data_IF_385922694365
#
_entry.id   IF_385922694365
#
_cell.length_a   1.000
_cell.length_b   1.000
_cell.length_c   1.000
_cell.angle_alpha   90.00
_cell.angle_beta   90.00
_cell.angle_gamma   90.00
#
_symmetry.space_group_name_H-M   'P 1'
#
loop_
_entity.id
_entity.type
_entity.pdbx_description
1 polymer ?
#
# COMPACT_ATOMS: atom_id res chain seq x y z
N UNK A 1 13.00 -9.76 -16.31
CA UNK A 1 13.53 -8.70 -16.83
C UNK A 1 12.38 -8.23 -16.28
N UNK A 2 10.88 -8.00 -16.43
CA UNK A 2 9.74 -7.51 -15.54
C UNK A 2 9.99 -7.36 -14.37
N UNK A 3 9.80 -8.29 -13.59
CA UNK A 3 9.97 -8.51 -12.45
C UNK A 3 11.04 -8.00 -11.54
N UNK A 4 12.13 -8.11 -12.18
CA UNK A 4 13.71 -7.12 -11.35
C UNK A 4 13.49 -5.47 -11.46
N UNK A 5 12.62 -4.88 -12.74
CA UNK A 5 12.45 -3.69 -12.73
C UNK A 5 11.10 -3.04 -11.91
N UNK A 6 9.97 -4.17 -11.59
CA UNK A 6 8.81 -3.52 -10.65
C UNK A 6 9.66 -3.70 -9.19
N UNK A 7 10.57 -4.19 -9.19
CA UNK A 7 11.69 -4.58 -7.53
C UNK A 7 12.43 -3.55 -7.29
N UNK A 8 12.66 -2.81 -8.50
CA UNK A 8 13.74 -1.46 -8.47
C UNK A 8 12.79 -0.27 -8.58
N UNK A 9 11.89 -0.15 -8.84
CA UNK A 9 10.88 1.05 -8.72
C UNK A 9 10.75 1.42 -6.99
N UNK A 10 10.76 0.02 -5.94
CA UNK A 10 10.22 0.40 -4.70
C UNK A 10 11.82 0.36 -4.62
N UNK A 11 11.95 1.63 -3.92
CA UNK A 11 12.84 2.25 -3.08
C UNK A 11 13.15 1.70 -1.87
N UNK A 12 13.43 0.74 -1.26
CA UNK A 12 13.56 -0.33 -0.28
C UNK A 12 14.94 -0.76 -0.30
N UNK A 13 15.98 -0.43 1.13
CA UNK A 13 16.90 -0.67 1.00
C UNK A 13 16.86 -2.28 1.22
N UNK A 14 17.22 -3.54 0.65
CA UNK A 14 17.38 -4.68 0.51
C UNK A 14 18.33 -5.54 1.43
N UNK A 15 17.70 -6.37 2.33
CA UNK A 15 18.99 -6.82 3.05
C UNK A 15 20.09 -7.27 2.38
N UNK A 16 20.01 -7.81 1.34
CA UNK A 16 21.84 -8.00 0.87
C UNK A 16 22.60 -6.40 0.40
N UNK A 17 21.62 -5.22 0.88
CA UNK A 17 21.97 -4.01 0.60
C UNK A 17 22.77 -3.05 1.77
N UNK A 18 22.11 -4.10 3.04
CA UNK A 18 22.41 -3.35 4.44
C UNK A 18 23.68 -3.74 4.93
N UNK A 19 24.53 -3.24 5.62
CA UNK A 19 25.81 -3.07 6.20
C UNK A 19 25.23 -4.44 7.10
N UNK A 20 26.62 -5.11 8.03
CA UNK A 20 26.22 -6.34 8.57
C UNK A 20 25.50 -5.62 10.03
N UNK A 21 25.90 -4.57 10.47
CA UNK A 21 25.44 -3.69 11.51
C UNK A 21 23.52 -3.20 11.35
N UNK A 22 23.29 -2.54 10.25
CA UNK A 22 21.77 -2.76 9.66
C UNK A 22 21.00 -3.73 9.92
N UNK A 23 21.48 -5.02 9.55
CA UNK A 23 21.22 -6.56 9.43
C UNK A 23 20.49 -6.61 10.32
N UNK A 24 21.17 -6.94 10.88
CA UNK A 24 21.44 -7.00 13.10
C UNK A 24 20.73 -6.18 13.43
N UNK A 25 20.22 -5.18 13.25
CA UNK A 25 19.59 -4.29 13.97
C UNK A 25 17.91 -4.53 13.37
N UNK A 26 17.78 -4.52 12.15
CA UNK A 26 16.18 -5.41 11.55
C UNK A 26 15.93 -6.62 11.31
N UNK A 27 17.29 -7.48 11.99
CA UNK A 27 16.57 -9.02 12.18
C UNK A 27 16.25 -8.76 13.53
N UNK A 28 16.81 -7.68 14.61
CA UNK A 28 16.34 -7.95 15.76
C UNK A 28 14.42 -6.91 15.81
N UNK A 29 14.89 -6.32 14.96
CA UNK A 29 13.08 -5.52 14.37
C UNK A 29 12.16 -6.76 13.97
N UNK A 30 12.60 -7.53 13.34
CA UNK A 30 11.79 -8.16 12.98
C UNK A 30 11.60 -9.52 13.69
N UNK A 31 12.06 -10.05 14.40
CA UNK A 31 12.07 -10.69 15.74
C UNK A 31 11.44 -10.62 16.83
N UNK A 32 10.81 -9.32 16.78
CA UNK A 32 9.79 -8.71 17.68
C UNK A 32 8.51 -9.06 16.85
N UNK A 33 8.43 -8.58 15.97
CA UNK A 33 7.03 -8.48 15.34
C UNK A 33 6.13 -9.88 14.55
N UNK A 34 4.93 -10.05 15.25
CA UNK A 34 4.12 -11.19 14.87
C UNK A 34 3.62 -11.39 13.30
N UNK A 35 3.48 -12.53 13.29
CA UNK A 35 2.73 -13.05 12.38
C UNK A 35 1.59 -12.09 11.24
N UNK A 36 0.24 -12.08 12.00
CA UNK A 36 -0.76 -11.53 12.06
C UNK A 36 -0.25 -9.90 11.62
N UNK A 37 0.72 -9.41 12.05
CA UNK A 37 0.68 -8.02 11.18
C UNK A 37 1.71 -8.34 10.16
N UNK A 38 2.57 -9.02 9.88
CA UNK A 38 2.75 -9.42 8.36
C UNK A 38 1.46 -9.50 7.59
N UNK A 39 0.57 -10.31 7.88
CA UNK A 39 -0.74 -10.61 6.90
C UNK A 39 -1.51 -8.87 6.98
N UNK A 40 -1.99 -8.59 8.61
CA UNK A 40 -2.28 -7.36 8.30
C UNK A 40 -1.88 -6.12 7.54
N UNK A 41 -0.32 -6.01 7.29
CA UNK A 41 0.06 -5.39 5.70
C UNK A 41 0.00 -5.38 5.09
N UNK A 42 0.50 -6.67 4.69
CA UNK A 42 0.00 -7.32 2.99
C UNK A 42 -1.81 -7.02 3.08
N UNK A 43 -2.42 -7.10 3.62
CA UNK A 43 -3.97 -7.19 3.17
C UNK A 43 -4.32 -5.67 3.25
N UNK A 44 -3.64 -5.00 4.32
CA UNK A 44 -3.88 -3.44 4.12
C UNK A 44 -3.30 -2.76 2.84
N UNK A 45 -2.06 -3.28 2.20
CA UNK A 45 -1.66 -2.82 0.80
C UNK A 45 -2.24 -3.49 -0.30
N UNK A 46 -3.65 -4.22 -0.30
CA UNK A 46 -4.02 -5.08 -1.23
C UNK A 46 -3.24 -5.90 -1.92
N UNK A 47 -2.78 -6.96 -1.24
CA UNK A 47 -1.60 -7.60 -2.20
C UNK A 47 -1.92 -9.02 -1.69
N UNK A 48 -2.35 -9.80 -2.82
CA UNK A 48 -2.54 -11.13 -3.25
C UNK A 48 -1.51 -11.93 -2.20
N UNK A 49 -1.76 -13.37 -1.88
CA UNK A 49 -0.57 -14.02 -1.27
C UNK A 49 0.44 -14.65 -2.37
N UNK A 50 -0.53 -14.96 -3.25
CA UNK A 50 -0.06 -14.98 -4.71
C UNK A 50 0.95 -14.51 -5.06
N UNK A 51 0.78 -13.05 -5.59
CA UNK A 51 1.11 -11.88 -6.17
C UNK A 51 2.71 -11.83 -5.19
N UNK A 52 2.42 -11.92 -3.66
CA UNK A 52 3.56 -11.86 -2.59
C UNK A 52 4.75 -12.78 -3.24
N UNK A 53 3.93 -13.93 -3.38
CA UNK A 53 5.08 -15.27 -3.10
C UNK A 53 5.34 -15.66 -4.61
N UNK A 54 5.50 -14.85 -6.09
CA UNK A 54 5.52 -14.50 -7.30
C UNK A 54 6.94 -13.37 -6.88
N UNK A 55 6.47 -12.21 -6.38
CA UNK A 55 7.36 -10.90 -6.76
C UNK A 55 8.58 -11.11 -5.59
N UNK A 56 8.62 -12.18 -4.45
CA UNK A 56 9.63 -12.73 -4.13
C UNK A 56 10.32 -14.11 -4.39
N UNK A 57 10.12 -14.69 -5.27
CA UNK A 57 10.20 -15.77 -6.15
C UNK A 57 10.45 -16.99 -5.48
N UNK A 58 9.48 -17.22 -4.37
CA UNK A 58 8.86 -18.25 -3.60
C UNK A 58 7.91 -19.14 -4.32
N UNK A 59 7.86 -20.15 -3.02
CA UNK A 59 6.62 -21.28 -3.51
C UNK A 59 5.25 -20.54 -2.56
N UNK A 60 4.33 -20.65 -2.98
CA UNK A 60 2.86 -20.41 -2.27
C UNK A 60 2.71 -20.61 -0.92
N UNK A 61 3.14 -22.17 -1.06
CA UNK A 61 2.96 -22.50 0.49
C UNK A 61 4.33 -21.86 1.20
N UNK A 62 5.32 -21.79 0.99
CA UNK A 62 6.47 -20.80 1.97
C UNK A 62 5.66 -19.44 2.13
N UNK A 63 5.06 -18.66 1.67
CA UNK A 63 4.63 -17.86 1.98
C UNK A 63 3.27 -17.66 2.95
N UNK A 64 2.32 -18.63 2.24
CA UNK A 64 1.00 -19.20 3.54
C UNK A 64 1.58 -19.37 4.70
N UNK A 65 2.46 -20.59 4.64
CA UNK A 65 3.62 -20.36 6.18
C UNK A 65 3.64 -19.55 6.95
N UNK A 66 4.10 -18.27 6.19
CA UNK A 66 4.36 -16.58 6.93
C UNK A 66 3.39 -16.29 7.89
N UNK A 67 2.32 -16.98 6.89
CA UNK A 67 1.39 -16.14 8.11
C UNK A 67 0.31 -17.18 9.19
N UNK A 68 0.92 -18.48 9.04
CA UNK A 68 0.02 -19.27 9.60
C UNK A 68 0.61 -19.13 11.29
N UNK A 69 -0.43 -18.55 12.00
CA UNK A 69 -0.24 -18.90 13.54
C UNK A 69 0.79 -19.36 14.36
N UNK A 70 0.55 -20.80 13.71
CA UNK A 70 1.67 -21.85 14.68
C UNK A 70 2.53 -22.50 13.66
N UNK A 71 2.09 -22.51 13.11
CA UNK A 71 3.11 -23.34 11.84
C UNK A 71 4.45 -22.70 10.62
N UNK A 72 5.50 -23.66 10.23
CA UNK A 72 5.78 -23.13 9.51
C UNK A 72 7.20 -22.21 9.77
N UNK A 73 7.77 -21.27 9.58
CA UNK A 73 9.16 -20.63 9.51
C UNK A 73 8.20 -19.06 9.32
N UNK A 74 9.41 -17.96 10.18
CA UNK A 74 8.66 -16.81 10.42
C UNK A 74 9.18 -16.19 8.47
N UNK A 75 8.27 -15.33 8.16
CA UNK A 75 9.09 -14.19 7.19
C UNK A 75 10.19 -13.84 7.04
N UNK A 76 10.71 -14.15 6.00
CA UNK A 76 12.48 -13.83 5.95
C UNK A 76 12.38 -12.85 5.88
N UNK A 77 13.78 -11.77 6.05
CA UNK A 77 14.20 -10.75 6.32
C UNK A 77 13.64 -9.73 4.71
N UNK A 78 13.83 -10.42 3.62
CA UNK A 78 13.64 -9.57 2.57
C UNK A 78 12.05 -9.76 2.37
N UNK A 79 10.95 -10.81 2.74
CA UNK A 79 9.79 -10.68 3.00
C UNK A 79 9.26 -9.43 3.82
N UNK A 80 10.09 -8.94 5.12
CA UNK A 80 9.63 -7.97 5.77
C UNK A 80 10.08 -6.51 5.27
N UNK A 81 11.11 -6.53 4.63
CA UNK A 81 11.43 -5.44 3.79
C UNK A 81 10.57 -5.22 2.73
N UNK A 82 10.50 -6.14 1.92
CA UNK A 82 9.27 -5.62 0.85
C UNK A 82 8.20 -4.93 0.93
N UNK A 83 7.32 -6.00 2.50
CA UNK A 83 6.36 -5.67 3.29
C UNK A 83 6.71 -4.32 3.85
N UNK A 84 7.63 -3.78 4.85
CA UNK A 84 7.51 -2.36 5.21
C UNK A 84 7.87 -1.08 4.15
N UNK A 85 8.56 -1.58 3.27
CA UNK A 85 8.19 -0.97 1.78
C UNK A 85 6.82 -0.54 1.00
N UNK A 86 6.22 -1.55 0.58
CA UNK A 86 4.63 -1.23 0.12
C UNK A 86 3.98 -0.89 1.13
N UNK A 87 4.21 -0.68 2.58
CA UNK A 87 3.00 -0.15 3.57
C UNK A 87 3.86 1.21 3.91
N UNK A 88 4.80 1.37 3.51
CA UNK A 88 5.46 2.72 3.72
C UNK A 88 4.59 3.55 2.63
N UNK A 89 4.61 3.00 1.39
CA UNK A 89 4.35 3.78 0.16
C UNK A 89 2.94 4.12 0.55
N UNK A 90 1.95 3.27 0.99
CA UNK A 90 0.48 3.14 1.60
C UNK A 90 0.36 4.27 1.87
N UNK A 91 1.27 4.35 3.06
CA UNK A 91 0.96 5.31 3.96
C UNK A 91 0.90 6.69 3.79
N UNK A 92 2.19 6.94 2.77
CA UNK A 92 2.73 8.36 2.45
C UNK A 92 1.78 8.34 1.00
N UNK A 93 1.05 7.95 0.11
CA UNK A 93 0.13 8.12 -0.46
C UNK A 93 -1.24 8.61 0.23
N UNK A 94 -1.63 7.73 1.11
CA UNK A 94 -2.63 8.31 2.00
C UNK A 94 -2.40 9.84 2.74
N UNK A 95 -1.14 10.11 2.80
CA UNK A 95 -1.10 11.34 3.82
C UNK A 95 -0.62 12.14 2.51
N UNK A 96 0.00 12.33 1.10
CA UNK A 96 -0.17 13.18 0.39
C UNK A 96 -1.94 13.44 -0.09
N UNK A 97 -2.47 12.58 -0.44
CA UNK A 97 -3.76 12.92 -0.43
C UNK A 97 -4.58 13.51 0.14
N UNK A 98 -4.41 13.32 1.53
CA UNK A 98 -5.09 13.89 2.61
C UNK A 98 -4.76 15.72 2.42
N UNK A 99 -3.19 15.59 2.38
CA UNK A 99 -2.85 16.91 2.50
C UNK A 99 -3.97 18.01 1.15
N UNK A 100 -3.39 17.40 0.15
CA UNK A 100 -3.92 17.76 -0.75
C UNK A 100 -5.96 18.93 -0.56
N UNK A 101 -6.15 17.99 -0.19
CA UNK A 101 -7.95 17.56 0.19
C UNK A 101 -7.65 18.99 1.59
N UNK A 102 -6.68 18.85 2.38
CA UNK A 102 -6.17 19.85 3.41
C UNK A 102 -6.29 21.59 2.50
N UNK A 103 -5.53 21.79 1.43
CA UNK A 103 -4.40 22.69 1.27
C UNK A 103 -5.85 23.11 0.11
N UNK A 104 -7.30 22.28 -0.35
CA UNK A 104 -8.13 22.69 -0.80
C UNK A 104 -8.91 23.33 0.02
N UNK A 105 -9.32 22.99 1.29
CA UNK A 105 -10.19 23.12 2.42
C UNK A 105 -9.76 24.50 2.75
N UNK A 106 -8.52 25.02 2.50
CA UNK A 106 -7.56 26.22 2.90
C UNK A 106 -7.87 27.45 1.62
N UNK A 107 -7.72 26.75 0.92
CA UNK A 107 -8.17 28.03 -0.73
C UNK A 107 -9.80 28.19 -0.65
N UNK A 108 -10.68 27.29 -0.35
CA UNK A 108 -12.22 27.48 -0.27
C UNK A 108 -12.75 28.16 0.82
N UNK A 109 -12.25 27.92 2.04
CA UNK A 109 -12.64 28.14 3.15
C UNK A 109 -13.61 27.44 3.63
N UNK A 110 -13.93 26.17 3.52
CA UNK A 110 -14.96 24.93 3.52
C UNK A 110 -14.50 23.83 3.25
N UNK A 111 -14.84 22.62 4.13
CA UNK A 111 -14.82 21.10 3.13
C UNK A 111 -15.27 20.47 2.32
N UNK A 112 -14.34 20.40 1.16
CA UNK A 112 -14.80 20.30 -0.25
C UNK A 112 -15.60 18.38 -0.15
N UNK A 113 -16.33 18.47 -0.80
CA UNK A 113 -16.57 17.24 -1.30
C UNK A 113 -15.33 16.05 -2.02
N UNK A 114 -15.15 15.20 -1.86
CA UNK A 114 -14.02 14.61 -2.46
C UNK A 114 -14.00 13.04 -2.87
N UNK A 115 -14.17 13.22 -4.48
CA UNK A 115 -14.36 12.38 -5.74
C UNK A 115 -12.90 11.12 -5.44
N UNK A 116 -13.15 9.91 -5.08
CA UNK A 116 -12.18 9.27 -4.98
C UNK A 116 -12.41 7.89 -6.33
N UNK A 117 -11.74 7.79 -7.36
CA UNK A 117 -11.51 6.63 -7.67
C UNK A 117 -11.35 5.19 -7.77
N UNK A 118 -12.19 3.99 -7.76
CA UNK A 118 -11.97 2.62 -7.46
C UNK A 118 -11.73 1.89 -8.76
N UNK A 119 -10.61 0.95 -8.97
CA UNK A 119 -10.56 0.49 -10.17
C UNK A 119 -11.13 -1.13 -9.85
N UNK A 120 -11.72 -1.63 -11.59
CA UNK A 120 -11.85 -3.15 -11.66
C UNK A 120 -11.07 -3.79 -12.08
N UNK A 121 -10.66 -4.63 -11.91
CA UNK A 121 -10.13 -5.82 -12.15
C UNK A 121 -9.10 -5.80 -14.05
N UNK A 122 -8.39 -5.22 -14.49
CA UNK A 122 -7.43 -5.30 -15.35
C UNK A 122 -7.54 -3.41 -16.04
N UNK A 123 -7.72 -2.76 -15.31
CA UNK A 123 -7.91 -1.43 -15.33
C UNK A 123 -6.34 -1.23 -15.56
N UNK A 124 -6.15 0.13 -16.06
CA UNK A 124 -4.60 0.50 -16.11
C UNK A 124 -4.56 1.31 -14.45
N UNK A 125 -3.33 1.27 -14.14
CA UNK A 125 -2.66 1.48 -12.77
C UNK A 125 -1.13 2.69 -13.29
N UNK A 126 -0.79 3.29 -12.14
CA UNK A 126 0.71 3.66 -12.05
C UNK A 126 1.53 2.60 -12.76
N UNK A 127 2.39 2.85 -13.60
CA UNK A 127 4.00 2.10 -13.35
C UNK A 127 4.18 0.98 -12.29
N UNK A 128 4.06 -0.52 -12.40
CA UNK A 128 4.44 -0.91 -11.18
C UNK A 128 3.26 -1.29 -10.12
N UNK A 129 2.19 -0.49 -10.20
CA UNK A 129 1.47 -0.61 -9.47
C UNK A 129 0.05 -1.69 -10.06
N UNK A 130 0.03 -2.49 -8.91
CA UNK A 130 -1.18 -3.56 -9.11
C UNK A 130 -2.56 -3.14 -8.64
N UNK A 131 -3.98 -3.09 -9.49
CA UNK A 131 -5.22 -2.88 -9.21
C UNK A 131 -5.19 -2.92 -7.85
N UNK A 132 -4.93 -3.82 -6.73
CA UNK A 132 -4.51 -4.29 -5.69
C UNK A 132 -4.67 -3.23 -4.33
N UNK A 133 -2.79 -3.05 -4.96
CA UNK A 133 -2.81 -1.37 -4.26
C UNK A 133 -3.01 0.08 -4.42
N UNK A 134 -3.36 -0.10 -5.50
CA UNK A 134 -4.17 0.74 -5.64
C UNK A 134 -5.53 1.19 -5.42
N UNK A 135 -6.23 -0.04 -4.80
CA UNK A 135 -7.54 0.08 -4.44
C UNK A 135 -7.20 0.27 -2.80
N UNK A 136 -6.52 -0.37 -2.97
CA UNK A 136 -5.72 -0.63 -1.61
C UNK A 136 -5.53 1.40 -1.01
N UNK A 137 -4.85 2.16 -1.73
CA UNK A 137 -5.01 3.37 -0.95
C UNK A 137 -6.27 4.27 -1.30
N UNK A 138 -6.75 3.89 -2.28
CA UNK A 138 -8.47 4.56 -2.48
C UNK A 138 -9.22 4.04 -1.35
N UNK A 139 -8.92 2.87 -0.38
CA UNK A 139 -9.91 2.48 0.71
C UNK A 139 -9.42 3.16 2.00
N UNK A 140 -7.58 3.18 1.85
CA UNK A 140 -7.08 3.81 3.03
C UNK A 140 -7.33 5.02 3.24
N UNK A 141 -7.06 6.07 2.28
CA UNK A 141 -7.54 8.07 1.99
C UNK A 141 -9.29 7.42 2.40
N UNK A 142 -10.06 6.86 1.77
CA UNK A 142 -11.31 7.71 1.84
C UNK A 142 -11.71 7.40 3.48
N UNK A 143 -11.17 6.23 4.27
CA UNK A 143 -11.20 6.55 5.45
C UNK A 143 -10.65 7.34 6.56
N UNK A 144 -9.82 7.60 5.99
CA UNK A 144 -8.74 8.84 6.73
C UNK A 144 -9.54 10.26 5.93
N UNK A 145 -10.31 10.38 4.99
CA UNK A 145 -10.91 11.98 4.59
C UNK A 145 -12.26 11.67 5.52
N UNK A 146 -13.38 10.14 5.73
CA UNK A 146 -14.12 10.40 6.57
C UNK A 146 -13.85 10.76 7.80
N UNK A 147 -13.06 10.34 8.48
CA UNK A 147 -12.48 10.74 9.64
C UNK A 147 -12.00 11.82 10.02
N UNK A 148 -11.86 12.51 8.94
CA UNK A 148 -11.56 14.10 9.42
C UNK A 148 -12.82 14.57 9.14
N UNK A 149 -13.76 14.41 8.46
CA UNK A 149 -15.15 14.62 8.36
C UNK A 149 -14.90 15.33 6.96
N UNK A 150 -14.59 14.91 5.88
CA UNK A 150 -14.69 15.31 4.81
C UNK A 150 -15.62 14.72 4.01
N UNK A 151 -16.89 14.85 2.94
CA UNK A 151 -17.62 14.21 2.37
C UNK A 151 -16.73 13.21 1.53
N UNK A 152 -17.51 12.14 0.83
CA UNK A 152 -16.02 11.36 0.14
C UNK A 152 -17.61 10.66 -0.40
N UNK A 153 -17.41 10.68 -2.34
CA UNK A 153 -17.64 9.95 -3.41
C UNK A 153 -16.98 9.15 -3.45
N UNK A 154 -17.35 7.85 -4.17
CA UNK A 154 -16.44 6.75 -4.32
C UNK A 154 -17.01 6.28 -6.13
N UNK A 155 -16.06 6.63 -6.84
CA UNK A 155 -16.61 6.30 -8.30
C UNK A 155 -15.82 5.25 -9.06
N UNK A 156 -16.13 4.18 -10.09
CA UNK A 156 -15.63 4.02 -10.80
C UNK A 156 -14.57 4.56 -11.73
N UNK A 157 -13.48 4.22 -12.29
CA UNK A 157 -11.85 4.99 -12.52
C UNK A 157 -12.14 5.33 -13.67
N UNK A 158 -13.05 3.89 -14.39
CA UNK A 158 -13.94 4.39 -15.81
C UNK A 158 -14.95 5.41 -16.35
N UNK A 159 -15.93 5.79 -14.80
CA UNK A 159 -17.21 7.09 -15.24
C UNK A 159 -16.41 8.10 -14.69
N UNK A 160 -15.63 8.37 -13.89
CA UNK A 160 -14.80 9.74 -14.10
C UNK A 160 -13.37 9.49 -14.24
N UNK A 161 -12.85 11.01 -13.89
CA UNK A 161 -11.41 11.47 -13.84
C UNK A 161 -11.03 10.01 -12.99
N UNK A 162 -10.05 9.67 -13.88
CA UNK A 162 -8.74 8.64 -13.05
C UNK A 162 -7.73 9.45 -11.43
N UNK A 163 -8.09 9.29 -10.51
CA UNK A 163 -7.62 9.46 -9.51
C UNK A 163 -8.08 10.46 -7.97
N UNK A 164 -7.71 10.91 -7.54
CA UNK A 164 -8.10 11.88 -6.60
C UNK A 164 -8.77 12.97 -7.32
N UNK A 165 -10.18 13.58 -7.21
CA UNK A 165 -10.51 15.00 -8.06
C UNK A 165 -11.42 15.16 -6.99
N UNK A 166 -11.02 16.30 -6.14
CA UNK A 166 -12.01 17.32 -5.43
C UNK A 166 -13.34 17.84 -6.31
N UNK A 167 -14.54 17.42 -6.54
CA UNK A 167 -15.31 18.14 -7.47
C UNK A 167 -15.53 19.06 -6.49
N UNK A 168 -15.69 20.62 -6.64
CA UNK A 168 -16.21 21.37 -6.72
C UNK A 168 -17.69 21.67 -6.64
N UNK A 169 -18.33 21.04 -5.79
CA UNK A 169 -20.10 21.62 -5.79
C UNK A 169 -20.43 22.93 -5.09
N UNK A 170 -20.63 23.32 -6.33
CA UNK A 170 -20.94 24.88 -6.19
C UNK A 170 -22.12 24.70 -5.38
N UNK A 171 -22.86 25.71 -4.50
CA UNK A 171 -24.14 26.01 -3.62
C UNK A 171 -24.98 26.06 -4.62
#
# INVERSE_FOLDING_TARGET
MAMEEAIMELNYLKPEDMTDEQRDEYAAKCDSRSRAEFRMMRESCGIEIAELAETLGVRLDTAKRWEHPTKGMPPSLRAWAYMDACYSRLLDAVETAVGQVEELEDELGHKPNVNVSYRRKGMPTRDGETVGEANAASRATIIALAVLGYGVNVEWADEGPAGLAAELTRP
#
